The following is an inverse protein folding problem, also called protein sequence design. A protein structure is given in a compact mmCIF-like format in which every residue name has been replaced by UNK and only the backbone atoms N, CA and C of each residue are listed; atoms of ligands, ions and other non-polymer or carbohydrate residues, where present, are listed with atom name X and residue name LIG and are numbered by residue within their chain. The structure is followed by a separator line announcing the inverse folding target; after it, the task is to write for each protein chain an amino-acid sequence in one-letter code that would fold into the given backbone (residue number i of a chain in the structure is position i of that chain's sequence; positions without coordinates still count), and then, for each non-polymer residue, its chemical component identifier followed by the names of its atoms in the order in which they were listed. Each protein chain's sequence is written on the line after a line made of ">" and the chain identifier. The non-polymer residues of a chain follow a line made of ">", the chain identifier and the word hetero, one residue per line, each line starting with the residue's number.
data_IF_260902804330
#
_entry.id   IF_260902804330
#
_cell.length_a   1.000
_cell.length_b   1.000
_cell.length_c   1.000
_cell.angle_alpha   90.00
_cell.angle_beta   90.00
_cell.angle_gamma   90.00
#
_symmetry.space_group_name_H-M   'P 1'
#
loop_
_entity.id
_entity.type
_entity.pdbx_description
1 polymer ?
#
# COMPACT_ATOMS: atom_id res chain seq x y z
N UNK A 1 -0.94 -3.09 13.10
CA UNK A 1 -0.31 -4.04 12.30
C UNK A 1 1.12 -4.55 13.26
N UNK A 2 1.46 -5.33 14.03
CA UNK A 2 2.92 -5.63 13.74
C UNK A 2 3.35 -7.32 13.04
N UNK A 3 4.58 -6.66 12.44
CA UNK A 3 4.96 -7.59 11.19
C UNK A 3 5.84 -8.03 11.50
N UNK A 4 6.56 -7.56 13.07
CA UNK A 4 7.36 -8.43 13.52
C UNK A 4 7.41 -8.83 14.79
N UNK A 5 6.82 -10.09 15.00
CA UNK A 5 6.87 -10.28 16.52
C UNK A 5 7.62 -10.46 17.49
N UNK A 6 9.16 -9.95 17.12
CA UNK A 6 10.10 -9.65 17.98
C UNK A 6 10.68 -8.22 18.21
N UNK A 7 9.33 -6.94 18.10
CA UNK A 7 9.40 -6.00 18.37
C UNK A 7 10.72 -5.16 18.01
N UNK A 8 11.24 -5.29 17.45
CA UNK A 8 12.05 -4.11 16.78
C UNK A 8 11.64 -3.38 16.08
N UNK A 9 12.38 -1.60 15.68
CA UNK A 9 11.94 -1.07 15.12
C UNK A 9 12.00 -1.15 13.86
N UNK A 10 10.72 -0.94 12.41
CA UNK A 10 10.64 -1.10 11.43
C UNK A 10 10.57 -0.05 10.41
N UNK A 11 10.86 0.30 9.17
CA UNK A 11 10.94 1.03 7.95
C UNK A 11 9.74 0.54 7.52
N UNK A 12 8.90 1.49 6.96
CA UNK A 12 7.77 1.89 6.45
C UNK A 12 7.78 2.85 5.10
N UNK A 13 7.14 2.51 3.97
CA UNK A 13 7.44 3.26 2.93
C UNK A 13 5.56 3.03 2.61
N UNK A 14 5.20 4.75 2.38
CA UNK A 14 3.83 4.91 2.10
C UNK A 14 3.74 6.02 0.89
N UNK A 15 2.93 5.56 -0.41
CA UNK A 15 2.62 5.87 -0.97
C UNK A 15 1.07 7.02 -1.23
N UNK A 16 1.17 7.57 -1.12
CA UNK A 16 0.03 8.78 -0.64
C UNK A 16 0.32 8.98 0.89
N UNK A 17 0.08 10.84 1.04
CA UNK A 17 0.27 10.96 2.94
C UNK A 17 -1.18 10.94 2.94
N UNK A 18 -2.02 11.84 2.30
CA UNK A 18 -2.87 12.12 2.58
C UNK A 18 -3.28 13.04 3.98
N UNK A 19 -3.59 12.88 5.05
CA UNK A 19 -3.26 13.93 6.40
C UNK A 19 -2.71 13.30 7.38
N UNK A 20 -2.09 11.97 6.65
CA UNK A 20 -0.85 11.40 7.73
C UNK A 20 -1.21 10.73 8.72
N UNK A 21 -2.62 9.74 8.63
CA UNK A 21 -2.64 9.18 9.94
C UNK A 21 -1.89 7.97 9.92
N UNK A 22 -1.35 7.40 8.85
CA UNK A 22 -0.80 5.96 8.89
C UNK A 22 0.74 6.29 10.01
N UNK A 23 1.20 7.43 10.16
CA UNK A 23 2.28 7.46 11.11
C UNK A 23 1.49 7.25 12.88
N UNK A 24 0.86 7.28 12.75
CA UNK A 24 -0.17 7.42 14.01
C UNK A 24 0.47 6.23 14.86
N UNK A 25 0.38 5.18 13.98
CA UNK A 25 0.64 3.60 14.39
C UNK A 25 2.31 3.66 14.74
N UNK A 26 3.56 4.78 14.42
CA UNK A 26 4.58 4.89 14.29
C UNK A 26 5.14 4.18 16.50
N UNK A 27 6.11 3.68 16.01
CA UNK A 27 6.57 3.70 17.57
C UNK A 27 8.27 4.40 17.36
N UNK A 28 8.48 4.91 18.65
CA UNK A 28 10.14 4.79 18.91
C UNK A 28 10.91 4.14 18.32
N UNK A 29 11.56 4.71 17.50
CA UNK A 29 12.73 3.45 16.47
C UNK A 29 11.83 3.53 14.70
N UNK A 30 11.01 3.60 14.80
CA UNK A 30 10.00 3.51 13.35
C UNK A 30 10.98 4.55 12.59
N UNK A 31 10.67 4.19 11.31
CA UNK A 31 10.88 4.98 9.98
C UNK A 31 9.78 5.00 9.23
N UNK A 32 9.48 6.20 9.00
CA UNK A 32 8.29 6.39 7.96
C UNK A 32 9.05 7.08 6.36
N UNK A 33 9.01 6.94 5.33
CA UNK A 33 9.08 7.63 4.16
C UNK A 33 8.07 7.76 3.85
N UNK A 34 7.15 8.62 3.40
CA UNK A 34 5.97 9.11 2.72
C UNK A 34 6.37 9.89 1.39
N UNK A 35 5.44 9.55 0.55
CA UNK A 35 5.51 10.20 -1.02
C UNK A 35 4.38 10.40 -1.11
N UNK A 36 4.48 11.78 -1.36
CA UNK A 36 3.16 12.56 -1.75
C UNK A 36 3.28 13.82 -3.20
N UNK A 37 2.78 13.53 -3.97
CA UNK A 37 2.42 14.64 -5.11
C UNK A 37 2.46 15.82 -5.35
N UNK A 38 1.33 16.20 -4.06
CA UNK A 38 0.77 17.29 -4.20
C UNK A 38 1.27 18.08 -2.89
N UNK A 39 2.71 19.65 -3.13
CA UNK A 39 2.74 19.59 -2.00
C UNK A 39 1.40 21.04 -1.27
N UNK A 40 0.28 21.31 -2.01
CA UNK A 40 -1.05 21.52 -0.63
C UNK A 40 -1.29 20.04 -0.12
N UNK A 41 -1.27 18.93 -0.15
CA UNK A 41 -1.66 18.18 0.57
C UNK A 41 -0.45 17.89 2.37
N UNK A 42 0.91 18.34 1.83
CA UNK A 42 1.44 18.30 2.71
C UNK A 42 1.03 19.26 3.09
N UNK A 43 1.55 20.52 3.17
CA UNK A 43 1.01 21.48 3.87
C UNK A 43 -0.41 21.49 4.74
N UNK A 44 -1.59 21.32 4.35
CA UNK A 44 -2.33 20.59 5.09
C UNK A 44 -2.33 19.50 5.91
N UNK A 45 -1.59 18.85 5.90
CA UNK A 45 -1.35 17.13 7.26
C UNK A 45 -0.69 17.97 8.23
N UNK A 46 0.28 19.11 7.80
CA UNK A 46 1.44 19.92 8.44
C UNK A 46 0.39 20.56 9.27
N UNK A 47 -0.29 21.65 8.44
CA UNK A 47 -0.87 22.86 9.66
C UNK A 47 -2.66 22.84 10.30
N UNK A 48 -3.55 21.49 9.62
CA UNK A 48 -4.43 21.08 9.98
C UNK A 48 -4.60 19.67 10.59
N UNK A 49 -3.37 19.12 10.75
CA UNK A 49 -3.56 17.55 11.21
C UNK A 49 -2.77 17.55 12.35
N UNK A 50 -2.75 16.56 13.52
CA UNK A 50 -1.38 16.73 14.65
C UNK A 50 -0.78 14.98 14.27
N UNK A 51 -0.88 14.43 13.02
CA UNK A 51 -0.52 12.65 13.59
C UNK A 51 1.11 12.68 12.79
N UNK A 52 1.35 14.05 12.09
CA UNK A 52 2.87 14.07 11.57
C UNK A 52 3.86 14.69 13.08
N UNK A 53 2.97 15.62 13.50
CA UNK A 53 3.85 16.48 14.72
C UNK A 53 3.76 15.24 16.37
N UNK A 54 2.64 14.26 16.25
CA UNK A 54 2.38 13.46 17.33
C UNK A 54 2.89 12.40 17.31
N UNK A 55 3.16 11.84 15.97
CA UNK A 55 4.19 10.46 15.97
C UNK A 55 5.21 10.16 16.79
N UNK A 56 5.59 9.14 17.37
CA UNK A 56 7.03 8.73 17.86
C UNK A 56 8.22 8.21 17.19
N UNK A 57 7.40 7.60 15.67
CA UNK A 57 8.80 7.46 14.34
C UNK A 57 9.02 8.61 14.31
N UNK A 58 10.18 8.82 13.59
CA UNK A 58 11.00 9.47 12.63
C UNK A 58 10.10 9.65 11.01
N UNK A 59 9.71 10.78 10.92
CA UNK A 59 9.01 10.71 9.46
C UNK A 59 9.99 11.37 8.02
N UNK A 60 10.03 11.35 7.40
CA UNK A 60 10.55 11.99 5.89
C UNK A 60 9.26 11.90 5.00
N UNK A 61 8.91 13.03 4.31
CA UNK A 61 8.24 13.68 3.18
C UNK A 61 8.98 13.65 2.37
N UNK A 62 8.84 12.83 0.74
CA UNK A 62 9.30 13.14 -0.59
C UNK A 62 8.20 13.43 -1.57
N UNK A 63 8.54 14.92 -1.81
CA UNK A 63 7.66 15.29 -2.80
C UNK A 63 7.62 15.15 -3.85
N UNK A 64 6.82 14.86 -4.62
CA UNK A 64 7.00 14.37 -6.07
C UNK A 64 5.44 12.94 -6.58
N UNK A 65 6.07 12.30 -8.14
CA UNK A 65 5.71 10.82 -7.87
C UNK A 65 5.99 10.14 -7.58
N UNK A 66 5.50 9.22 -6.63
CA UNK A 66 6.46 8.27 -5.97
C UNK A 66 7.01 6.90 -6.73
N UNK A 67 6.35 6.89 -8.09
CA UNK A 67 7.07 5.51 -8.99
C UNK A 67 8.27 6.06 -9.12
N UNK A 68 7.73 7.53 -9.83
CA UNK A 68 9.74 8.46 -10.09
C UNK A 68 10.52 8.45 -8.94
N UNK A 69 9.94 8.56 -8.12
CA UNK A 69 10.94 8.62 -7.05
C UNK A 69 11.65 7.53 -6.67
N UNK A 70 10.73 6.30 -6.46
CA UNK A 70 11.39 5.32 -6.14
C UNK A 70 12.22 4.70 -7.47
N UNK A 71 11.76 4.94 -8.01
CA UNK A 71 13.15 4.44 -9.57
C UNK A 71 14.49 5.15 -9.32
N UNK A 72 14.05 6.22 -8.77
CA UNK A 72 15.60 7.45 -8.60
C UNK A 72 16.46 6.64 -7.40
N UNK A 73 15.47 6.31 -6.37
CA UNK A 73 16.50 6.18 -4.80
C UNK A 73 17.28 4.82 -4.83
N UNK A 74 18.20 4.86 -4.09
CA UNK A 74 18.63 3.35 -3.73
C UNK A 74 17.29 2.44 -2.84
N UNK A 75 17.89 1.85 -2.95
CA UNK A 75 16.75 0.20 -2.64
C UNK A 75 16.52 0.84 -1.08
N UNK A 76 15.19 0.82 -0.66
CA UNK A 76 14.84 1.74 0.68
C UNK A 76 14.88 0.44 1.97
N UNK A 77 14.50 -0.77 1.63
CA UNK A 77 14.84 -2.05 2.71
C UNK A 77 13.62 -1.90 3.27
N UNK A 78 12.26 -1.41 3.21
CA UNK A 78 10.82 -1.37 3.72
C UNK A 78 10.85 -2.57 4.32
N UNK A 79 10.48 -2.79 5.63
CA UNK A 79 9.76 -4.18 5.90
C UNK A 79 7.90 -4.06 5.55
N UNK A 80 7.57 -2.69 5.14
CA UNK A 80 6.31 -2.55 4.87
C UNK A 80 6.09 -1.11 3.51
N UNK A 81 5.66 -1.71 2.15
CA UNK A 81 5.28 -0.49 1.82
C UNK A 81 3.50 -0.37 1.52
N UNK A 82 3.14 0.48 1.97
CA UNK A 82 1.96 1.28 1.34
C UNK A 82 1.64 1.63 0.19
N UNK A 83 0.85 1.75 -0.92
CA UNK A 83 -0.43 2.01 -1.61
C UNK A 83 -1.49 2.73 -1.19
N UNK A 84 -1.51 3.70 -0.97
CA UNK A 84 -2.80 4.27 -0.75
C UNK A 84 -2.93 5.66 -1.24
N UNK A 85 -2.72 6.21 -2.65
CA UNK A 85 -2.93 7.25 -3.33
C UNK A 85 -3.55 6.66 -4.05
N UNK A 86 -4.73 8.09 -3.68
CA UNK A 86 -5.81 7.91 -4.41
C UNK A 86 -6.11 9.41 -5.26
N UNK A 87 -6.50 9.26 -6.32
CA UNK A 87 -6.63 11.00 -7.36
C UNK A 87 -8.37 10.66 -7.65
N UNK A 88 -9.22 11.04 -6.80
CA UNK A 88 -10.91 11.19 -6.84
C UNK A 88 -10.88 9.63 -6.16
N UNK A 89 -11.40 8.95 -6.53
CA UNK A 89 -12.36 7.45 -6.40
C UNK A 89 -11.17 6.68 -6.84
N UNK A 90 -9.90 7.11 -7.33
CA UNK A 90 -9.69 5.59 -7.69
C UNK A 90 -7.64 6.09 -7.73
N UNK A 91 -7.27 4.94 -7.62
CA UNK A 91 -5.55 4.20 -7.92
C UNK A 91 -4.87 5.42 -9.17
N UNK A 92 -4.12 5.62 -9.19
CA UNK A 92 -3.37 6.15 -10.07
C UNK A 92 -3.07 4.55 -11.39
N UNK A 93 -3.34 4.14 -12.59
CA UNK A 93 -3.35 3.28 -13.29
C UNK A 93 -1.85 3.15 -13.22
N UNK A 94 -0.90 3.83 -13.59
CA UNK A 94 0.44 3.82 -13.24
C UNK A 94 0.85 3.34 -11.91
N UNK A 95 0.38 3.38 -10.91
CA UNK A 95 0.85 2.50 -9.77
C UNK A 95 0.28 1.17 -9.63
N UNK A 96 -0.05 0.93 -10.50
CA UNK A 96 -0.74 -0.71 -10.45
C UNK A 96 -0.43 -1.24 -12.09
N UNK A 97 0.80 -1.25 -12.80
CA UNK A 97 1.02 -1.64 -13.65
C UNK A 97 2.55 -2.74 -12.99
N UNK A 98 2.70 -3.89 -13.92
CA UNK A 98 3.68 -4.69 -13.48
C UNK A 98 5.25 -4.10 -13.08
N UNK A 99 5.30 -2.74 -13.52
CA UNK A 99 6.57 -2.07 -13.61
C UNK A 99 6.91 -1.22 -12.49
N UNK A 100 5.52 -0.49 -11.94
CA UNK A 100 5.31 -0.21 -10.58
C UNK A 100 5.82 -1.46 -9.49
N UNK A 101 5.37 -2.39 -9.88
CA UNK A 101 5.00 -3.29 -8.88
C UNK A 101 7.07 -3.96 -8.51
N UNK A 102 7.41 -4.08 -9.71
CA UNK A 102 9.12 -4.60 -9.94
C UNK A 102 9.70 -3.08 -8.77
N UNK A 103 9.15 -1.75 -9.24
CA UNK A 103 10.17 -1.08 -7.87
C UNK A 103 9.34 -1.44 -6.75
N UNK A 104 8.88 -1.36 -6.40
CA UNK A 104 8.09 -1.84 -4.98
C UNK A 104 8.31 -3.17 -4.39
N UNK A 105 8.86 -4.18 -4.67
CA UNK A 105 9.48 -5.28 -4.24
C UNK A 105 10.70 -5.28 -4.64
N UNK A 106 11.39 -4.05 -5.26
CA UNK A 106 12.91 -3.71 -5.07
C UNK A 106 12.79 -2.95 -4.18
N UNK A 107 12.25 -2.11 -3.63
CA UNK A 107 12.47 -1.40 -1.93
C UNK A 107 12.01 -2.01 -0.90
N UNK A 108 11.35 -3.47 -0.83
CA UNK A 108 11.06 -4.37 0.37
C UNK A 108 11.80 -5.26 0.36
N UNK A 109 12.21 -5.53 1.98
CA UNK A 109 12.99 -6.70 2.33
C UNK A 109 12.65 -8.41 1.94
N UNK A 110 13.17 -8.80 1.62
CA UNK A 110 12.97 -10.28 1.62
C UNK A 110 11.59 -10.80 1.43
N UNK A 111 11.50 -10.46 3.01
CA UNK A 111 9.75 -10.93 4.39
C UNK A 111 9.43 -9.26 3.90
N UNK A 112 9.26 -8.31 3.24
CA UNK A 112 8.83 -7.38 3.37
C UNK A 112 7.41 -7.26 2.59
N UNK A 113 6.57 -6.36 2.99
CA UNK A 113 5.17 -6.95 3.20
C UNK A 113 4.71 -5.46 2.12
N UNK A 114 4.06 -5.83 0.48
CA UNK A 114 3.09 -4.69 -0.29
C UNK A 114 1.96 -4.69 0.38
N UNK A 115 0.97 -3.68 0.97
CA UNK A 115 -0.06 -3.22 1.35
C UNK A 115 -0.83 -2.65 0.02
N UNK A 116 -1.23 -2.80 -0.36
CA UNK A 116 -1.95 -2.07 -1.43
C UNK A 116 -3.59 -1.95 -1.27
N UNK A 117 -4.08 -0.61 -1.09
CA UNK A 117 -5.44 0.07 -0.87
C UNK A 117 -6.27 -0.24 -2.00
N UNK A 118 -7.25 -1.18 -2.24
CA UNK A 118 -8.24 -1.54 -3.45
C UNK A 118 -9.60 -1.19 -2.83
N UNK A 119 -10.32 -0.17 -2.33
CA UNK A 119 -11.28 0.35 -2.38
C UNK A 119 -11.70 1.08 -3.47
N UNK A 120 -12.99 0.65 -4.03
CA UNK A 120 -12.98 1.44 -4.99
C UNK A 120 -14.81 0.94 -5.18
N UNK A 121 -15.40 1.87 -5.50
CA UNK A 121 -17.13 2.15 -5.82
C UNK A 121 -17.35 1.10 -7.09
N UNK A 122 -16.41 1.44 -7.87
CA UNK A 122 -16.70 1.17 -9.73
C UNK A 122 -16.11 0.50 -10.04
N UNK A 123 -14.55 0.25 -9.66
CA UNK A 123 -13.47 -0.58 -10.14
C UNK A 123 -13.80 -2.04 -9.34
N UNK A 124 -13.34 -3.38 -9.65
CA UNK A 124 -12.99 -4.13 -9.01
C UNK A 124 -11.20 -4.47 -9.14
N UNK A 125 -10.57 -3.79 -8.33
CA UNK A 125 -9.03 -4.05 -8.75
C UNK A 125 -8.60 -5.05 -7.84
N UNK A 126 -9.36 -6.23 -7.40
CA UNK A 126 -8.50 -7.44 -7.35
C UNK A 126 -7.96 -8.57 -8.34
N UNK A 127 -8.54 -8.32 -9.20
CA UNK A 127 -7.82 -9.21 -10.61
C UNK A 127 -6.33 -8.22 -11.29
N UNK A 128 -6.25 -7.43 -10.69
CA UNK A 128 -5.72 -6.30 -11.03
C UNK A 128 -3.89 -6.68 -10.21
N UNK A 129 -4.83 -6.93 -8.64
CA UNK A 129 -3.30 -6.52 -7.79
C UNK A 129 -3.14 -8.46 -7.43
N UNK A 130 -3.79 -9.57 -8.34
CA UNK A 130 -3.55 -10.63 -8.20
C UNK A 130 -2.93 -11.21 -9.48
N UNK A 131 -2.83 -10.71 -10.57
CA UNK A 131 -2.58 -10.97 -11.83
C UNK A 131 -1.10 -10.74 -11.68
N UNK A 132 -0.57 -9.31 -11.02
CA UNK A 132 0.92 -8.93 -10.94
C UNK A 132 1.21 -9.48 -9.56
N UNK A 133 0.50 -9.97 -8.51
CA UNK A 133 1.43 -10.88 -7.45
C UNK A 133 1.85 -12.21 -7.92
N UNK A 134 0.83 -12.77 -8.72
CA UNK A 134 1.24 -14.61 -10.00
C UNK A 134 2.35 -14.05 -10.50
N UNK A 135 2.50 -13.00 -11.39
CA UNK A 135 3.31 -12.50 -12.29
C UNK A 135 4.87 -12.76 -11.64
N UNK A 136 4.52 -11.68 -10.14
CA UNK A 136 6.12 -12.19 -9.38
C UNK A 136 6.32 -13.19 -8.20
N UNK A 137 5.57 -14.03 -8.37
CA UNK A 137 5.28 -15.71 -7.43
C UNK A 137 5.33 -15.26 -6.11
N UNK A 138 4.58 -14.11 -5.56
CA UNK A 138 4.01 -13.41 -4.59
C UNK A 138 2.53 -13.99 -4.13
N UNK A 139 2.66 -14.69 -2.67
CA UNK A 139 1.08 -14.52 -2.22
C UNK A 139 1.10 -13.39 -1.58
N UNK A 140 -0.79 -13.58 -1.98
CA UNK A 140 -1.58 -12.33 -1.80
C UNK A 140 -3.29 -12.81 -1.16
N UNK A 141 -3.39 -12.00 -0.14
CA UNK A 141 -4.88 -12.05 1.05
C UNK A 141 -5.32 -10.73 0.89
N UNK A 142 -6.50 -10.76 0.61
CA UNK A 142 -7.60 -9.83 0.89
C UNK A 142 -7.89 -9.51 2.33
N UNK A 143 -7.80 -8.32 3.01
CA UNK A 143 -8.16 -8.18 3.95
C UNK A 143 -9.17 -6.93 3.79
N UNK A 144 -10.84 -7.51 3.62
CA UNK A 144 -12.15 -6.62 3.94
C UNK A 144 -12.56 -6.07 5.30
N UNK A 145 -12.84 -4.65 5.09
CA UNK A 145 -12.98 -4.62 6.81
C UNK A 145 -14.68 -3.96 5.41
N UNK A 146 -16.02 -4.37 6.54
CA UNK A 146 -17.01 -3.65 6.36
C UNK A 146 -17.57 -2.36 6.83
N UNK A 147 -16.24 -1.68 7.71
CA UNK A 147 -16.86 -0.46 8.19
C UNK A 147 -17.37 -0.75 9.59
N UNK A 148 -17.73 0.25 10.15
CA UNK A 148 -18.52 0.66 11.42
C UNK A 148 -18.96 1.73 11.67
N UNK A 149 -20.39 1.74 11.26
CA UNK A 149 -21.36 3.03 11.48
C UNK A 149 -21.26 3.95 12.88
N UNK A 150 -21.22 3.05 13.95
CA UNK A 150 -21.14 4.05 15.20
C UNK A 150 -20.02 4.41 15.29
N UNK A 151 -18.68 3.89 15.10
CA UNK A 151 -18.00 4.54 15.06
C UNK A 151 -17.14 5.70 14.07
N UNK A 152 -18.23 5.70 12.94
CA UNK A 152 -17.45 6.17 11.47
C UNK A 152 -16.21 5.83 11.47
N UNK A 153 -16.36 4.45 10.89
CA UNK A 153 -15.14 3.91 10.49
C UNK A 153 -15.44 3.48 8.94
N UNK A 154 -15.11 3.77 7.93
CA UNK A 154 -15.66 3.43 6.30
C UNK A 154 -15.53 2.06 5.89
N UNK A 155 -15.99 1.51 5.08
CA UNK A 155 -15.44 -0.01 4.60
C UNK A 155 -13.90 0.52 4.16
N UNK A 156 -13.03 -0.51 4.39
CA UNK A 156 -11.68 -0.57 3.30
C UNK A 156 -11.60 -1.93 3.52
N UNK A 157 -10.78 -1.84 1.91
CA UNK A 157 -10.24 -3.64 1.27
C UNK A 157 -8.86 -2.90 1.00
N UNK A 158 -8.21 -4.10 1.54
CA UNK A 158 -6.77 -4.31 1.35
C UNK A 158 -5.91 -5.34 0.55
N UNK A 159 -5.28 -5.51 -0.37
CA UNK A 159 -4.47 -6.57 -0.61
C UNK A 159 -3.32 -6.39 -0.27
N UNK A 160 -3.01 -7.47 0.61
CA UNK A 160 -1.38 -7.95 1.44
C UNK A 160 -0.91 -8.67 0.45
N UNK A 161 0.62 -8.49 0.35
CA UNK A 161 1.56 -9.03 -0.81
C UNK A 161 2.43 -9.49 -0.42
N UNK A 162 3.16 -10.69 -0.30
CA UNK A 162 4.13 -10.94 0.29
C UNK A 162 4.90 -12.16 0.09
N UNK A 163 6.59 -12.43 -0.44
CA UNK A 163 6.58 -13.60 -0.77
C UNK A 163 7.15 -14.32 0.48
N UNK A 164 7.11 -14.02 1.50
CA UNK A 164 7.58 -14.99 3.32
C UNK A 164 5.85 -15.31 3.13
N UNK A 165 5.63 -16.84 3.07
CA UNK A 165 4.42 -17.65 3.44
C UNK A 165 4.05 -17.55 5.39
N UNK A 166 5.29 -17.65 5.83
CA UNK A 166 4.74 -17.28 7.33
C UNK A 166 3.79 -15.90 7.62
N UNK A 167 4.21 -15.27 6.95
CA UNK A 167 3.25 -13.62 7.13
C UNK A 167 2.20 -14.09 7.18
N UNK A 168 1.12 -14.78 6.40
CA UNK A 168 -0.03 -14.71 6.21
C UNK A 168 -0.69 -16.00 7.22
N UNK A 169 0.81 -16.56 8.02
CA UNK A 169 -0.08 -17.43 9.21
C UNK A 169 -0.35 -16.36 10.74
N UNK A 170 0.31 -15.49 10.65
CA UNK A 170 -0.25 -14.32 11.92
C UNK A 170 -2.05 -14.77 12.38
N UNK A 171 -1.94 -14.50 13.58
CA UNK A 171 -3.57 -15.33 14.26
C UNK A 171 -4.30 -13.68 13.91
N UNK A 172 -3.55 -12.54 13.28
CA UNK A 172 -4.30 -11.05 12.85
C UNK A 172 -4.82 -11.25 11.26
N UNK A 173 -4.58 -12.22 10.88
CA UNK A 173 -4.99 -12.56 9.70
C UNK A 173 -5.37 -14.02 8.92
N UNK A 174 -6.30 -14.31 9.86
CA UNK A 174 -6.85 -15.34 9.74
C UNK A 174 -8.10 -15.27 9.19
N UNK A 175 -8.73 -14.22 9.27
CA UNK A 175 -10.15 -13.74 8.64
C UNK A 175 -9.09 -13.36 6.82
N UNK A 176 -8.12 -13.24 6.36
CA UNK A 176 -7.43 -12.43 5.27
C UNK A 176 -7.90 -13.65 4.68
N UNK A 177 -8.79 -13.27 3.64
CA UNK A 177 -9.37 -14.41 2.33
C UNK A 177 -7.89 -14.52 0.83
N UNK A 178 -8.64 -15.66 0.18
CA UNK A 178 -7.55 -15.52 -0.84
C UNK A 178 -8.46 -14.46 -1.86
N UNK A 179 -7.43 -14.15 -2.92
CA UNK A 179 -8.33 -13.81 -4.05
C UNK A 179 -8.13 -14.41 -5.16
N UNK A 180 -9.00 -15.54 -5.45
CA UNK A 180 -9.37 -15.89 -6.94
C UNK A 180 -8.25 -15.57 -8.11
N UNK A 181 -8.01 -16.16 -8.39
CA UNK A 181 -6.85 -15.37 -10.41
C UNK A 181 -8.52 -15.58 -11.28
N UNK A 182 -8.50 -13.90 -12.27
CA UNK A 182 -9.43 -14.21 -13.38
C UNK A 182 -8.11 -14.87 -14.13
N UNK A 183 -9.07 -15.89 -14.93
CA UNK A 183 -8.22 -16.73 -16.11
C UNK A 183 -7.57 -16.06 -17.08
N UNK A 184 -8.67 -15.12 -17.49
CA UNK A 184 -8.42 -14.44 -18.92
C UNK A 184 -7.99 -12.84 -18.70
N UNK A 185 -7.79 -12.56 -17.26
CA UNK A 185 -7.38 -11.02 -17.19
C UNK A 185 -5.63 -11.07 -17.31
N UNK A 186 -5.38 -10.11 -18.74
CA UNK A 186 -4.68 -9.47 -18.63
C UNK A 186 -3.39 -8.11 -17.66
N UNK A 187 -2.31 -8.97 -17.80
CA UNK A 187 -1.56 -8.29 -16.45
C UNK A 187 -1.67 -6.83 -17.31
N UNK A 188 -1.41 -5.87 -16.38
CA UNK A 188 -1.47 -4.54 -16.68
C UNK A 188 0.16 -4.08 -16.47
N UNK A 189 0.79 -3.05 -17.06
CA UNK A 189 1.83 -2.62 -18.28
C UNK A 189 2.11 -1.04 -18.34
N UNK A 190 2.88 -0.37 -18.52
CA UNK A 190 3.07 0.41 -18.91
C UNK A 190 2.35 0.71 -20.43
N UNK A 191 2.70 -0.06 -21.02
CA UNK A 191 2.11 0.00 -22.38
C UNK A 191 0.28 -0.77 -22.23
N UNK A 192 -0.29 -1.26 -21.71
CA UNK A 192 -1.43 -1.95 -22.05
C UNK A 192 -2.21 -1.68 -20.13
N UNK A 193 -3.49 -1.30 -20.32
CA UNK A 193 -4.18 -1.23 -18.88
C UNK A 193 -5.82 -1.33 -20.00
N UNK A 194 -6.53 -1.76 -19.13
CA UNK A 194 -7.71 -1.57 -19.32
C UNK A 194 -8.94 -1.71 -18.09
N UNK A 195 -9.38 0.06 -17.73
CA UNK A 195 -10.40 0.41 -17.02
C UNK A 195 -11.80 -0.84 -17.27
N UNK A 196 -12.37 -0.70 -18.77
CA UNK A 196 -13.37 -1.49 -19.00
C UNK A 196 -13.46 -2.97 -18.22
N UNK A 197 -12.43 -3.84 -18.46
CA UNK A 197 -11.98 -5.16 -17.86
C UNK A 197 -12.58 -5.51 -16.53
N UNK A 198 -12.48 -3.92 -15.28
CA UNK A 198 -12.34 -4.00 -14.00
C UNK A 198 -13.91 -3.34 -13.87
N UNK A 199 -14.57 -2.68 -14.14
CA UNK A 199 -16.12 -1.83 -14.23
C UNK A 199 -16.73 -3.38 -13.46
N UNK A 200 -17.33 -2.67 -12.06
CA UNK A 200 -18.73 -4.10 -11.40
C UNK A 200 -19.88 -3.18 -12.03
#
# INVERSE_FOLDING_TARGET
>A
MQIKAAGGPVRVGVIGLGVGTLVSYGRKGDYFRLYEIDPLVIDIAHNNFSYLSRTAASTEIVLGDARLQLELESDQQFDILVVDAFSGDSVPIHLLTREAFAHYFRHLKPYGVLAVHITNRFLDLQPVVKTVADYFGKDIRLVDFEGDRERLVFRSRWALISGDPAFFKHPQLINATKITARPDFQLWKDDYSSIFSILM
#
